data_IF_893317983736
#
_entry.id   IF_893317983736
#
_cell.length_a   1.000
_cell.length_b   1.000
_cell.length_c   1.000
_cell.angle_alpha   90.00
_cell.angle_beta   90.00
_cell.angle_gamma   90.00
#
_symmetry.space_group_name_H-M   'P 1'
#
loop_
_entity.id
_entity.type
_entity.pdbx_description
1 polymer ?
#
# COMPACT_ATOMS: atom_id res chain seq x y z
N UNK A 1 15.67 -4.35 -6.70
CA UNK A 1 15.16 -5.52 -5.44
C UNK A 1 16.36 -5.06 -4.61
N UNK A 2 15.62 -4.42 -2.95
CA UNK A 2 16.53 -4.18 -1.59
C UNK A 2 17.12 -5.69 -1.61
N UNK A 3 18.29 -5.93 -1.40
CA UNK A 3 18.87 -7.45 -1.07
C UNK A 3 18.76 -7.28 0.37
N UNK A 4 17.52 -7.55 0.85
CA UNK A 4 17.36 -7.83 2.80
C UNK A 4 17.80 -9.17 3.03
N UNK A 5 18.74 -9.04 4.22
CA UNK A 5 19.00 -10.67 4.28
C UNK A 5 17.60 -11.46 5.41
N UNK A 6 17.74 -12.85 4.70
CA UNK A 6 16.14 -13.72 5.20
C UNK A 6 16.33 -13.64 6.26
N UNK A 7 16.66 -13.63 7.37
CA UNK A 7 17.11 -13.40 9.19
C UNK A 7 16.26 -12.46 9.56
N UNK A 8 16.51 -10.91 8.21
CA UNK A 8 15.74 -9.51 9.17
C UNK A 8 14.79 -9.84 8.34
N UNK A 9 14.61 -10.59 7.27
CA UNK A 9 12.77 -10.23 6.64
C UNK A 9 12.13 -11.38 7.56
N UNK A 10 12.86 -12.43 7.95
CA UNK A 10 11.53 -12.85 9.06
C UNK A 10 11.37 -12.73 10.27
N UNK A 11 12.13 -12.07 10.85
CA UNK A 11 12.19 -10.84 12.20
C UNK A 11 11.16 -10.06 12.24
N UNK A 12 10.81 -9.04 10.72
CA UNK A 12 10.10 -7.77 10.14
C UNK A 12 8.94 -8.62 9.63
N UNK A 13 8.92 -9.77 9.73
CA UNK A 13 7.46 -10.32 8.75
C UNK A 13 6.29 -9.70 8.89
N UNK A 14 6.23 -9.83 11.01
CA UNK A 14 4.65 -9.90 11.18
C UNK A 14 4.36 -8.19 10.84
N UNK A 15 5.28 -7.11 10.95
CA UNK A 15 5.17 -5.57 10.87
C UNK A 15 5.12 -5.34 9.48
N UNK A 16 5.74 -6.24 8.33
CA UNK A 16 5.16 -5.74 7.13
C UNK A 16 3.60 -6.34 6.52
N UNK A 17 3.72 -7.63 7.40
CA UNK A 17 1.81 -7.27 7.22
C UNK A 17 1.37 -6.26 7.71
N UNK A 18 1.39 -6.01 8.66
CA UNK A 18 0.58 -5.05 9.51
C UNK A 18 0.58 -3.66 8.58
N UNK A 19 1.48 -3.76 7.44
CA UNK A 19 1.76 -2.36 6.47
C UNK A 19 0.60 -2.36 5.31
N UNK A 20 0.19 -3.31 5.83
CA UNK A 20 -0.90 -3.18 4.09
C UNK A 20 -2.39 -3.09 5.15
N UNK A 21 -2.44 -3.20 6.25
CA UNK A 21 -3.72 -3.49 7.18
C UNK A 21 -4.12 -2.28 8.32
N UNK A 22 -3.16 -1.77 8.24
CA UNK A 22 -2.94 -0.45 9.55
C UNK A 22 -1.33 -0.53 9.36
N UNK A 23 -0.96 0.70 8.23
CA UNK A 23 0.61 1.59 7.94
C UNK A 23 1.29 2.26 8.88
N UNK A 24 0.01 2.26 9.97
CA UNK A 24 0.62 3.53 11.29
C UNK A 24 1.33 2.37 12.26
N UNK A 25 1.20 1.48 12.10
CA UNK A 25 1.62 0.46 13.12
C UNK A 25 3.25 0.30 12.76
N UNK A 26 3.39 -0.25 11.97
CA UNK A 26 5.15 -0.87 11.80
C UNK A 26 5.55 0.38 11.51
N UNK A 27 4.92 2.16 10.57
CA UNK A 27 5.09 3.08 10.94
C UNK A 27 6.25 3.61 12.20
N UNK A 28 5.68 3.14 13.63
CA UNK A 28 6.00 3.71 14.46
C UNK A 28 6.98 2.87 15.01
N UNK A 29 6.59 1.17 14.65
CA UNK A 29 6.93 0.47 15.67
C UNK A 29 8.25 -0.82 15.06
N UNK A 30 8.31 -0.52 13.42
CA UNK A 30 9.04 -1.50 13.18
C UNK A 30 10.45 -1.25 13.23
N UNK A 31 10.80 0.12 13.87
CA UNK A 31 12.45 0.15 14.17
C UNK A 31 13.25 0.11 13.44
N UNK A 32 14.63 -0.12 13.10
CA UNK A 32 15.27 0.33 11.97
C UNK A 32 15.63 -1.47 11.00
N UNK A 33 14.17 -1.95 11.02
CA UNK A 33 13.83 -3.35 10.19
C UNK A 33 13.63 -2.71 8.67
N UNK A 34 14.67 -3.14 7.51
CA UNK A 34 14.18 -2.45 6.59
C UNK A 34 13.50 -3.22 5.95
N UNK A 35 12.99 -4.69 6.29
CA UNK A 35 11.99 -5.24 5.80
C UNK A 35 10.64 -4.92 5.79
N UNK A 36 10.35 -4.30 7.12
CA UNK A 36 9.00 -4.19 7.48
C UNK A 36 8.84 -2.68 7.30
N UNK A 37 10.07 -1.81 7.00
CA UNK A 37 9.80 -0.38 6.57
C UNK A 37 9.72 -0.32 5.13
N UNK A 38 10.38 -0.96 4.55
CA UNK A 38 9.98 -1.44 2.91
C UNK A 38 8.46 -1.63 2.91
N UNK A 39 7.74 -2.48 3.54
CA UNK A 39 6.38 -2.71 3.24
C UNK A 39 5.63 -1.65 3.74
N UNK A 40 6.34 -1.07 5.58
CA UNK A 40 5.15 0.23 5.55
C UNK A 40 5.44 1.08 4.52
N UNK A 41 6.48 1.27 3.67
CA UNK A 41 6.55 2.08 2.72
C UNK A 41 5.29 2.26 1.67
N UNK A 42 5.35 0.98 1.23
CA UNK A 42 4.64 0.11 0.55
C UNK A 42 2.92 0.27 0.97
N UNK A 43 2.79 -0.08 1.78
CA UNK A 43 1.02 0.19 2.48
C UNK A 43 1.23 1.78 2.92
N UNK A 44 1.64 2.25 3.30
CA UNK A 44 1.49 4.32 2.94
C UNK A 44 1.29 4.63 1.76
N UNK A 45 2.17 4.13 0.75
CA UNK A 45 1.51 4.43 -0.48
C UNK A 45 0.41 4.18 -1.32
N UNK A 46 0.21 3.13 -0.88
CA UNK A 46 -1.39 2.19 -1.29
C UNK A 46 -2.62 3.10 -0.46
N UNK A 47 -2.14 3.68 0.72
CA UNK A 47 -3.38 4.26 1.10
C UNK A 47 -3.48 5.46 0.99
N UNK A 48 -2.09 6.18 0.38
CA UNK A 48 -2.33 7.61 -0.01
C UNK A 48 -2.93 7.83 -1.80
N UNK A 49 -2.54 6.83 -2.71
CA UNK A 49 -3.32 6.22 -3.52
C UNK A 49 -4.53 6.24 -3.03
N UNK A 50 -4.84 5.68 -2.58
CA UNK A 50 -6.63 5.59 -2.09
C UNK A 50 -7.68 6.81 -1.94
N UNK A 51 -6.91 7.42 -1.63
CA UNK A 51 -7.41 8.90 -0.90
C UNK A 51 -7.35 9.82 -1.95
N UNK A 52 -6.20 9.87 -2.89
CA UNK A 52 -6.58 10.49 -4.10
C UNK A 52 -7.56 10.08 -4.93
N UNK A 53 -7.61 8.66 -5.21
CA UNK A 53 -8.51 8.25 -5.91
C UNK A 53 -10.39 8.82 -5.33
N UNK A 54 -10.44 8.71 -3.81
CA UNK A 54 -11.43 8.91 -3.51
C UNK A 54 -11.75 10.62 -3.77
N UNK A 55 -10.68 10.90 -3.26
CA UNK A 55 -10.88 12.83 -3.33
C UNK A 55 -11.37 13.29 -5.19
N UNK A 56 -11.11 12.48 -5.85
CA UNK A 56 -11.09 12.83 -7.23
C UNK A 56 -12.63 12.38 -7.80
N UNK A 57 -13.18 11.00 -7.45
CA UNK A 57 -14.57 10.40 -7.31
C UNK A 57 -15.28 11.69 -6.34
N UNK A 58 -14.84 12.04 -5.25
CA UNK A 58 -15.81 13.04 -4.50
C UNK A 58 -16.04 14.36 -5.72
N UNK A 59 -15.10 14.53 -5.67
CA UNK A 59 -15.29 15.97 -7.43
C UNK A 59 -15.71 16.08 -8.13
N UNK A 60 -15.28 14.38 -9.17
CA UNK A 60 -16.15 14.34 -10.47
C UNK A 60 -17.74 14.37 -9.95
N UNK A 61 -18.30 13.79 -8.89
CA UNK A 61 -19.95 13.14 -8.11
C UNK A 61 -20.50 14.91 -7.99
N UNK A 62 -19.83 16.02 -8.20
CA UNK A 62 -20.63 17.28 -8.08
C UNK A 62 -21.52 17.41 -9.55
N UNK A 63 -20.75 16.95 -10.76
CA UNK A 63 -21.44 17.23 -12.00
C UNK A 63 -22.46 16.04 -11.80
N UNK A 64 -23.36 16.38 -12.30
CA UNK A 64 -24.79 16.09 -12.28
C UNK A 64 -24.45 15.15 -13.32
N UNK A 65 -25.69 13.86 -13.22
CA UNK A 65 -25.86 12.71 -15.08
C UNK A 65 -24.50 11.90 -15.21
N UNK A 66 -23.24 12.78 -15.26
CA UNK A 66 -22.00 12.14 -15.90
C UNK A 66 -20.91 11.45 -14.64
N UNK A 67 -21.19 12.63 -13.96
CA UNK A 67 -20.40 12.63 -12.81
C UNK A 67 -20.71 11.47 -11.40
N UNK A 68 -22.24 11.38 -11.67
CA UNK A 68 -22.84 10.11 -10.74
C UNK A 68 -22.32 8.96 -11.27
N UNK A 69 -22.54 9.03 -12.45
CA UNK A 69 -22.29 7.47 -13.20
C UNK A 69 -20.92 7.18 -13.05
N UNK A 70 -19.67 8.37 -13.63
CA UNK A 70 -18.40 7.85 -13.12
C UNK A 70 -17.93 7.73 -11.79
N UNK A 71 -18.57 8.42 -11.04
CA UNK A 71 -18.17 8.52 -9.27
C UNK A 71 -18.51 7.22 -8.53
N UNK A 72 -19.66 6.82 -9.16
CA UNK A 72 -19.95 5.20 -8.80
C UNK A 72 -19.48 3.95 -9.03
N UNK A 73 -19.11 3.71 -11.10
CA UNK A 73 -18.24 2.97 -10.92
C UNK A 73 -16.68 3.38 -10.44
N UNK A 74 -16.53 4.60 -10.08
CA UNK A 74 -15.15 4.79 -9.16
C UNK A 74 -15.33 3.77 -8.04
N UNK A 75 -16.22 4.08 -7.00
CA UNK A 75 -16.52 3.81 -5.76
C UNK A 75 -16.50 2.38 -5.66
N UNK A 76 -17.21 2.32 -6.61
CA UNK A 76 -17.45 0.51 -6.40
C UNK A 76 -15.93 -0.70 -7.14
N UNK A 77 -15.47 0.07 -8.10
CA UNK A 77 -14.79 -1.27 -8.61
C UNK A 77 -13.24 -0.84 -8.10
N UNK A 78 -13.05 0.34 -7.99
CA UNK A 78 -11.66 1.24 -7.37
C UNK A 78 -10.99 0.39 -6.05
N UNK A 79 -11.94 0.24 -4.93
CA UNK A 79 -11.65 -0.61 -3.88
C UNK A 79 -11.42 -1.92 -4.01
N UNK A 80 -11.78 -2.25 -4.90
CA UNK A 80 -11.67 -3.76 -5.11
C UNK A 80 -10.05 -4.01 -5.70
N UNK A 81 -9.73 -3.56 -6.37
CA UNK A 81 -8.53 -2.84 -7.20
C UNK A 81 -7.32 -3.02 -5.94
N UNK A 82 -7.80 -1.77 -5.01
CA UNK A 82 -7.01 -1.81 -3.80
C UNK A 82 -7.03 -2.60 -2.72
N UNK A 83 -7.84 -3.92 -2.66
CA UNK A 83 -7.42 -4.56 -1.88
C UNK A 83 -7.02 -6.08 -2.57
N UNK A 84 -6.93 -5.97 -3.69
CA UNK A 84 -6.12 -6.70 -4.68
C UNK A 84 -4.36 -6.40 -4.40
N UNK A 85 -3.93 -5.06 -4.61
CA UNK A 85 -2.87 -4.63 -4.07
C UNK A 85 -2.28 -4.88 -2.79
N UNK A 86 -3.08 -4.98 -1.61
CA UNK A 86 -2.50 -4.97 -0.29
C UNK A 86 -2.59 -6.58 -0.53
N UNK A 87 -3.41 -7.45 -0.91
CA UNK A 87 -3.54 -8.55 -1.03
C UNK A 87 -1.72 -9.41 -1.63
N UNK A 88 -1.46 -8.61 -2.53
CA UNK A 88 -0.78 -8.83 -3.49
C UNK A 88 0.54 -8.50 -2.90
N UNK A 89 0.79 -7.43 -2.13
CA UNK A 89 1.59 -6.91 -1.02
C UNK A 89 2.11 -7.95 0.10
N UNK A 90 1.28 -8.31 0.43
CA UNK A 90 1.07 -9.26 1.51
C UNK A 90 1.75 -11.01 1.29
N UNK A 91 1.53 -11.20 -0.12
CA UNK A 91 1.69 -12.56 -0.59
C UNK A 91 3.32 -11.98 -0.90
N UNK A 92 3.83 -11.25 -1.43
CA UNK A 92 5.42 -11.10 -1.14
C UNK A 92 6.20 -10.80 0.09
N UNK A 93 5.24 -10.15 1.48
CA UNK A 93 5.85 -10.20 2.72
C UNK A 93 5.81 -11.77 3.04
N UNK A 94 4.91 -12.47 2.81
CA UNK A 94 4.85 -14.03 3.24
C UNK A 94 5.78 -14.93 2.69
N UNK A 95 6.07 -14.43 0.90
CA UNK A 95 7.32 -15.05 0.55
C UNK A 95 8.94 -14.34 0.87
N UNK A 96 8.78 -13.28 1.60
CA UNK A 96 10.13 -12.54 2.44
C UNK A 96 10.59 -11.86 1.23
N UNK A 97 9.78 -11.28 -0.08
CA UNK A 97 10.50 -10.59 -1.09
C UNK A 97 9.96 -9.43 -0.92
N UNK A 98 10.89 -8.23 -0.89
CA UNK A 98 10.90 -6.56 -0.91
C UNK A 98 10.47 -6.41 -2.27
N UNK A 99 9.39 -7.27 -2.60
CA UNK A 99 8.63 -6.70 -4.32
C UNK A 99 7.95 -5.54 -4.64
N UNK A 100 7.94 -4.58 -5.11
CA UNK A 100 6.94 -3.11 -5.49
C UNK A 100 5.60 -3.83 -5.77
N UNK A 101 4.72 -2.80 -5.19
CA UNK A 101 3.35 -3.08 -5.49
C UNK A 101 3.21 -2.66 -7.23
N UNK A 102 2.73 -3.32 -7.92
CA UNK A 102 2.34 -2.66 -9.16
C UNK A 102 1.53 -1.56 -9.45
N UNK A 103 2.21 -0.54 -10.53
CA UNK A 103 2.23 1.06 -10.80
C UNK A 103 2.71 2.02 -9.77
N UNK A 104 2.32 1.35 -8.53
CA UNK A 104 2.60 2.67 -7.28
C UNK A 104 3.91 2.23 -6.77
N UNK A 105 4.07 0.67 -7.06
CA UNK A 105 5.76 0.57 -5.43
C UNK A 105 6.49 0.82 -5.95
N UNK A 106 7.26 2.05 -6.87
CA UNK A 106 8.59 2.34 -7.69
C UNK A 106 8.32 3.90 -6.43
N UNK A 107 7.09 4.29 -5.90
CA UNK A 107 7.16 5.73 -4.53
C UNK A 107 8.28 5.35 -3.55
N UNK A 108 9.09 6.38 -3.02
CA UNK A 108 9.27 6.31 -1.74
C UNK A 108 9.33 7.15 -1.07
N UNK A 109 8.80 7.23 0.14
CA UNK A 109 8.46 7.97 1.15
C UNK A 109 8.97 7.97 2.88
N UNK A 110 8.73 7.09 2.95
CA UNK A 110 10.21 6.47 4.07
C UNK A 110 11.21 6.02 3.72
N UNK A 111 12.40 6.24 4.00
CA UNK A 111 13.66 5.96 4.33
C UNK A 111 14.38 4.79 4.68
N UNK A 112 14.42 3.92 3.98
CA UNK A 112 15.04 2.49 4.38
C UNK A 112 16.21 2.19 4.54
N UNK A 113 17.16 2.77 4.63
CA UNK A 113 18.63 2.79 4.63
C UNK A 113 19.37 3.73 5.70
#
# INVERSE_FOLDING_TARGET
MINIDKQEAEDGKIMAVFAYIIFLIPLFAAGDNQFARYHTNQGLVLFLAWLVFTVVGIIIGVVPVIGWILSTILFSAVPLAFVGFAIYGIINVIQLEAKPLPLIGGITLIKSY
#
